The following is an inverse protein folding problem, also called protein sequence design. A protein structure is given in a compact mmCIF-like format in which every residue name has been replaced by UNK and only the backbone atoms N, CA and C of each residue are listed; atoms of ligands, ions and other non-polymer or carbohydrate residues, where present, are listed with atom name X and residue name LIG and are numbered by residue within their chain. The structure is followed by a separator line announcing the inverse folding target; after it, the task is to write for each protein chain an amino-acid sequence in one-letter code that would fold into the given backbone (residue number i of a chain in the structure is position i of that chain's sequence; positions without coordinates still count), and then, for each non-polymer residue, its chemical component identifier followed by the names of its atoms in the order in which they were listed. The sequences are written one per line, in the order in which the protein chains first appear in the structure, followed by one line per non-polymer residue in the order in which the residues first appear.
data_IF_254495983967
#
_entry.id   IF_254495983967
#
_cell.length_a   1.000
_cell.length_b   1.000
_cell.length_c   1.000
_cell.angle_alpha   90.00
_cell.angle_beta   90.00
_cell.angle_gamma   90.00
#
_symmetry.space_group_name_H-M   'P 1'
#
loop_
_entity.id
_entity.type
_entity.pdbx_description
1 polymer ?
#
# COMPACT_ATOMS: atom_id res chain seq x y z
N UNK A 1 12.72 1.79 -1.18
CA UNK A 1 11.30 2.39 -0.49
C UNK A 1 9.93 3.00 -0.59
N UNK A 2 10.48 4.06 -0.66
CA UNK A 2 9.33 5.51 -0.90
C UNK A 2 8.83 5.47 -2.39
N UNK A 3 9.58 5.30 -2.73
CA UNK A 3 9.44 5.06 -4.60
C UNK A 3 8.00 4.60 -5.06
N UNK A 4 8.18 3.01 -4.17
CA UNK A 4 6.93 2.02 -4.16
C UNK A 4 5.78 2.44 -4.14
N UNK A 5 5.63 2.76 -2.34
CA UNK A 5 4.60 3.34 -1.56
C UNK A 5 4.11 4.59 -2.20
N UNK A 6 4.74 5.51 -2.65
CA UNK A 6 4.53 6.34 -3.55
C UNK A 6 3.70 6.20 -4.93
N UNK A 7 4.21 4.92 -5.47
CA UNK A 7 3.39 4.70 -6.69
C UNK A 7 2.55 3.80 -6.64
N UNK A 8 2.16 2.83 -5.59
CA UNK A 8 1.13 2.29 -5.02
C UNK A 8 0.01 3.23 -4.50
N UNK A 9 0.21 4.53 -3.83
CA UNK A 9 -0.35 5.40 -3.16
C UNK A 9 -1.51 5.70 -4.24
N UNK A 10 -0.52 6.45 -4.89
CA UNK A 10 -1.09 7.33 -6.78
C UNK A 10 -1.69 6.45 -7.37
N UNK A 11 -1.48 5.27 -7.66
CA UNK A 11 -2.09 3.88 -8.08
C UNK A 11 -3.45 3.68 -7.70
N UNK A 12 -3.62 3.48 -6.19
CA UNK A 12 -4.32 2.93 -5.56
C UNK A 12 -6.09 4.26 -5.18
N UNK A 13 -5.25 5.27 -5.19
CA UNK A 13 -6.34 6.93 -5.29
C UNK A 13 -6.40 6.69 -6.50
N UNK A 14 -6.02 6.63 -7.79
CA UNK A 14 -6.40 7.00 -8.83
C UNK A 14 -7.33 6.11 -9.34
N UNK A 15 -6.94 4.59 -8.86
CA UNK A 15 -8.09 3.61 -9.23
C UNK A 15 -9.83 3.96 -8.59
N UNK A 16 -9.49 4.57 -7.33
CA UNK A 16 -10.95 4.82 -6.55
C UNK A 16 -10.90 6.38 -6.78
N UNK A 17 -10.91 7.31 -7.55
CA UNK A 17 -11.33 8.42 -8.43
C UNK A 17 -12.14 7.97 -9.29
N UNK A 18 -13.29 9.09 -8.76
CA UNK A 18 -14.15 8.36 -10.23
C UNK A 18 -13.58 9.31 -11.40
N UNK A 19 -13.97 8.83 -12.83
CA UNK A 19 -14.80 7.53 -13.37
C UNK A 19 -13.65 6.55 -13.18
N UNK A 20 -12.20 6.28 -12.64
CA UNK A 20 -11.62 5.30 -13.01
C UNK A 20 -11.82 4.24 -12.36
N UNK A 21 -12.85 4.60 -10.85
CA UNK A 21 -13.50 3.22 -9.94
C UNK A 21 -14.26 2.33 -10.97
N UNK A 22 -15.30 2.63 -11.93
CA UNK A 22 -15.79 2.35 -12.78
C UNK A 22 -15.28 1.22 -13.52
N UNK A 23 -14.27 1.86 -14.44
CA UNK A 23 -13.27 1.47 -15.36
C UNK A 23 -12.37 0.11 -14.61
N UNK A 24 -11.68 0.53 -13.18
CA UNK A 24 -10.97 -0.60 -12.77
C UNK A 24 -11.83 -1.37 -12.86
N UNK A 25 -13.61 -1.61 -11.86
CA UNK A 25 -14.14 -2.71 -11.87
C UNK A 25 -14.21 -3.05 -12.64
N UNK A 26 -14.64 -2.61 -13.85
CA UNK A 26 -14.95 -3.29 -15.75
C UNK A 26 -13.41 -4.06 -15.89
N UNK A 27 -12.36 -3.65 -15.66
CA UNK A 27 -11.25 -4.33 -16.32
C UNK A 27 -10.60 -5.28 -14.97
N UNK A 28 -11.61 -4.88 -13.76
CA UNK A 28 -10.75 -6.03 -13.28
C UNK A 28 -9.44 -5.45 -11.97
N UNK A 29 -8.96 -3.88 -12.35
CA UNK A 29 -8.01 -3.16 -11.13
C UNK A 29 -8.21 -2.99 -10.22
N UNK A 30 -7.46 -3.74 -8.86
CA UNK A 30 -8.07 -3.66 -7.71
C UNK A 30 -6.56 -2.88 -6.87
N UNK A 31 -7.09 -2.38 -5.80
CA UNK A 31 -5.89 -2.07 -5.29
C UNK A 31 -4.71 -2.75 -4.39
N UNK A 32 -3.39 -2.13 -5.02
CA UNK A 32 -2.54 -2.83 -4.53
C UNK A 32 -2.20 -2.79 -3.35
N UNK A 33 -1.55 -3.73 -2.61
CA UNK A 33 -0.82 -3.71 -1.00
C UNK A 33 0.77 -2.61 -0.99
N UNK A 34 1.19 -1.69 -0.34
CA UNK A 34 2.13 -1.14 -0.25
C UNK A 34 3.22 -2.15 0.16
N UNK A 35 4.05 -1.58 -0.01
CA UNK A 35 5.38 -3.02 0.37
C UNK A 35 5.89 -2.16 1.58
N UNK A 36 5.03 -2.89 2.98
CA UNK A 36 5.81 -2.77 4.30
C UNK A 36 6.03 -4.08 4.37
N UNK A 37 7.95 -3.08 4.68
CA UNK A 37 8.27 -3.94 5.59
C UNK A 37 8.04 -4.37 6.89
N UNK A 38 7.46 -5.56 7.13
CA UNK A 38 6.81 -5.93 8.58
C UNK A 38 7.88 -5.71 9.61
N UNK A 39 7.34 -4.36 10.41
CA UNK A 39 8.15 -3.62 11.50
C UNK A 39 8.48 -5.12 12.67
N UNK A 40 7.94 -6.74 12.03
CA UNK A 40 8.50 -7.40 13.05
C UNK A 40 9.71 -7.23 13.87
N UNK A 41 10.17 -7.11 13.18
CA UNK A 41 11.82 -6.60 14.06
C UNK A 41 12.03 -5.91 14.78
N UNK A 42 11.21 -4.67 14.99
CA UNK A 42 10.91 -3.30 15.72
C UNK A 42 10.35 -4.03 17.90
N UNK A 43 10.76 -5.40 17.80
CA UNK A 43 10.41 -5.77 19.53
C UNK A 43 12.00 -5.52 19.90
N UNK A 44 11.54 -4.21 20.60
CA UNK A 44 12.91 -4.04 21.65
C UNK A 44 13.14 -5.13 22.37
N UNK A 45 14.41 -5.41 22.85
CA UNK A 45 14.63 -6.44 23.64
C UNK A 45 14.75 -5.50 24.86
N UNK A 46 13.62 -5.85 25.85
CA UNK A 46 13.64 -5.94 27.05
C UNK A 46 14.34 -6.29 27.80
N UNK A 47 15.20 -5.20 27.94
CA UNK A 47 16.71 -5.14 29.61
C UNK A 47 16.26 -5.37 30.46
N UNK A 48 16.18 -6.83 30.89
CA UNK A 48 15.68 -7.18 32.78
C UNK A 48 17.15 -6.70 33.14
N UNK A 49 17.10 -5.76 33.97
CA UNK A 49 18.06 -5.79 34.69
C UNK A 49 17.68 -6.95 36.26
#
# INVERSE_FOLDING_TARGET
RQFYNDSVMSFNTGIQAFPANLVAGIFGFSAREYFEIEEAAKETPKVQF
#
